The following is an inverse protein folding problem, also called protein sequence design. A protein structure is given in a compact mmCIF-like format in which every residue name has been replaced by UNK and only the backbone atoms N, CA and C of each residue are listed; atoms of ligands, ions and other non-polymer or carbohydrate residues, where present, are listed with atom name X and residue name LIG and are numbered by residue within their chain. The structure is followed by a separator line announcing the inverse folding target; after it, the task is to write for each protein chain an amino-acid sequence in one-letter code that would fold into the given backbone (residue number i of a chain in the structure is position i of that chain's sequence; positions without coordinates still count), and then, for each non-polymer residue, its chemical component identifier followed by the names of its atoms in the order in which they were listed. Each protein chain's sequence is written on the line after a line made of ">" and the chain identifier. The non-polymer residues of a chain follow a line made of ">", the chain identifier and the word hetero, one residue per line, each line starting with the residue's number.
data_IF_780788135127
#
_entry.id   IF_780788135127
#
_cell.length_a   1.000
_cell.length_b   1.000
_cell.length_c   1.000
_cell.angle_alpha   90.00
_cell.angle_beta   90.00
_cell.angle_gamma   90.00
#
_symmetry.space_group_name_H-M   'P 1'
#
loop_
_entity.id
_entity.type
_entity.pdbx_description
1 polymer ?
#
# COMPACT_ATOMS: atom_id res chain seq x y z
N UNK A 1 21.07 21.24 5.00
CA UNK A 1 19.65 20.74 5.57
C UNK A 1 19.47 21.98 6.12
N UNK A 2 17.63 22.41 5.78
CA UNK A 2 17.14 23.46 6.94
C UNK A 2 16.02 22.35 7.68
N UNK A 3 15.40 23.02 8.34
CA UNK A 3 14.50 22.98 9.44
C UNK A 3 13.30 23.74 9.23
N UNK A 4 11.57 23.50 9.15
CA UNK A 4 10.84 23.94 9.01
C UNK A 4 10.33 23.80 10.24
N UNK A 5 9.93 24.97 11.39
CA UNK A 5 9.32 24.61 13.04
C UNK A 5 8.13 24.79 12.69
N UNK A 6 7.30 25.02 11.29
CA UNK A 6 5.99 25.03 11.69
C UNK A 6 5.41 23.40 10.94
N UNK A 7 6.06 22.78 10.22
CA UNK A 7 5.60 21.65 9.96
C UNK A 7 6.99 20.38 10.15
N UNK A 8 7.93 21.14 10.98
CA UNK A 8 8.52 19.79 11.43
C UNK A 8 9.41 19.17 10.05
N UNK A 9 9.47 19.36 8.76
CA UNK A 9 10.47 19.01 7.79
C UNK A 9 11.36 19.68 7.59
N UNK A 10 12.17 18.76 6.97
CA UNK A 10 13.71 18.91 6.61
C UNK A 10 13.42 19.01 5.15
N UNK A 11 13.81 20.46 4.53
CA UNK A 11 14.29 20.85 3.65
C UNK A 11 15.12 21.22 3.05
N UNK A 12 15.45 21.03 1.37
CA UNK A 12 17.06 21.64 0.77
C UNK A 12 17.61 22.93 0.69
N UNK A 13 18.59 23.26 1.06
CA UNK A 13 19.59 24.58 1.37
C UNK A 13 18.86 25.28 0.83
N UNK A 14 18.07 25.41 -0.42
CA UNK A 14 17.59 26.12 -1.83
C UNK A 14 16.52 27.12 -1.41
N UNK A 15 16.17 26.54 -0.33
CA UNK A 15 14.43 27.16 -0.68
C UNK A 15 13.78 28.46 -0.37
N UNK A 16 13.32 29.71 -0.66
CA UNK A 16 12.98 30.84 -0.04
C UNK A 16 11.93 30.65 0.84
N UNK A 17 11.06 29.58 1.09
CA UNK A 17 10.26 29.21 1.97
C UNK A 17 9.66 27.70 2.00
N UNK A 18 9.63 27.01 2.92
CA UNK A 18 9.42 25.27 2.61
C UNK A 18 8.40 25.31 1.92
N UNK A 19 8.58 24.26 1.29
CA UNK A 19 8.26 23.45 -0.55
C UNK A 19 6.72 22.82 0.46
N UNK A 20 6.99 21.90 1.33
CA UNK A 20 5.77 21.15 1.94
C UNK A 20 4.97 22.53 2.40
N UNK A 21 5.04 23.06 3.75
CA UNK A 21 3.80 24.06 4.47
C UNK A 21 3.55 25.47 2.98
N UNK A 22 4.73 25.58 2.83
CA UNK A 22 4.88 27.38 1.89
C UNK A 22 4.15 28.34 2.52
N UNK A 23 4.12 28.47 4.38
CA UNK A 23 3.48 29.25 5.04
C UNK A 23 4.99 29.40 6.10
N UNK A 24 6.41 28.93 6.05
CA UNK A 24 7.25 29.02 6.55
C UNK A 24 8.42 29.52 5.35
N UNK A 25 8.69 30.95 6.28
CA UNK A 25 9.89 31.68 5.37
C UNK A 25 10.89 31.57 5.65
N UNK A 26 11.00 31.40 7.53
CA UNK A 26 11.91 31.29 8.50
C UNK A 26 12.77 29.91 8.51
N UNK A 27 13.04 29.36 7.68
CA UNK A 27 13.74 28.16 7.72
C UNK A 27 15.66 28.29 8.40
N UNK A 28 15.93 27.86 9.44
CA UNK A 28 17.09 27.41 10.30
C UNK A 28 17.72 26.14 9.62
N UNK A 29 18.80 26.39 10.02
CA UNK A 29 19.59 25.04 10.01
C UNK A 29 19.21 23.85 11.18
N UNK A 30 19.16 22.72 10.87
CA UNK A 30 18.72 21.33 11.60
C UNK A 30 19.15 21.42 12.64
N UNK A 31 19.00 20.43 13.76
CA UNK A 31 19.48 20.13 15.36
C UNK A 31 19.40 18.84 15.87
N UNK A 32 20.40 18.17 16.44
CA UNK A 32 20.28 16.59 16.72
C UNK A 32 18.91 16.78 17.55
N UNK A 33 18.78 17.23 18.71
CA UNK A 33 17.20 17.28 18.79
C UNK A 33 16.24 17.62 18.38
N UNK A 34 15.98 18.18 17.17
CA UNK A 34 14.67 18.26 16.31
C UNK A 34 13.81 17.14 15.88
N UNK A 35 12.43 17.32 16.54
CA UNK A 35 11.84 16.00 15.92
C UNK A 35 11.60 16.46 14.16
N UNK A 36 11.33 15.78 13.69
CA UNK A 36 11.57 15.89 12.23
C UNK A 36 10.11 14.90 11.90
N UNK A 37 9.36 15.32 11.28
CA UNK A 37 7.87 14.30 10.71
C UNK A 37 8.77 13.42 10.19
N UNK A 38 8.33 11.94 10.18
CA UNK A 38 8.96 10.78 9.61
C UNK A 38 7.75 10.19 8.45
N UNK A 39 6.69 10.35 8.96
CA UNK A 39 5.87 9.99 8.18
C UNK A 39 4.30 9.99 8.76
N UNK A 40 3.17 9.81 7.72
CA UNK A 40 1.62 9.38 8.28
C UNK A 40 1.58 7.86 8.11
N UNK A 41 0.88 7.47 9.15
CA UNK A 41 0.35 6.03 9.21
C UNK A 41 -1.06 6.35 9.58
N UNK A 42 -1.63 5.13 9.06
CA UNK A 42 -2.96 4.80 10.12
C UNK A 42 -2.77 4.20 11.70
N UNK A 43 -4.00 4.44 12.35
CA UNK A 43 -4.10 4.24 13.79
C UNK A 43 -3.39 2.44 14.12
N UNK A 44 -3.61 1.57 13.89
CA UNK A 44 -3.08 0.21 14.05
C UNK A 44 -1.30 0.63 13.70
N UNK A 45 -0.47 0.74 12.63
CA UNK A 45 0.04 0.68 11.90
C UNK A 45 1.30 1.73 13.29
N UNK A 46 0.47 2.97 13.80
CA UNK A 46 1.39 3.96 14.44
C UNK A 46 1.84 3.44 15.88
N UNK A 47 1.11 2.18 16.20
CA UNK A 47 1.14 1.56 17.41
C UNK A 47 2.61 0.64 17.26
N UNK A 48 2.21 -0.41 15.86
CA UNK A 48 3.24 -1.04 15.49
C UNK A 48 4.79 -0.31 15.34
N UNK A 49 4.60 0.66 14.90
CA UNK A 49 5.89 1.43 14.45
C UNK A 49 6.83 1.77 15.72
N UNK A 50 5.42 2.34 16.75
CA UNK A 50 5.85 2.94 18.11
C UNK A 50 6.58 1.73 18.71
N UNK A 51 5.75 0.63 18.52
CA UNK A 51 6.82 -0.63 19.33
C UNK A 51 7.91 -1.07 18.84
N UNK A 52 8.21 -0.84 17.52
CA UNK A 52 9.11 -1.21 16.54
C UNK A 52 10.40 -0.20 17.03
N UNK A 53 10.12 0.81 17.34
CA UNK A 53 11.16 2.40 17.99
C UNK A 53 11.28 2.25 18.89
N UNK A 54 9.94 1.71 20.07
CA UNK A 54 10.85 1.70 21.20
C UNK A 54 11.87 0.60 21.53
N UNK A 55 11.64 -0.78 20.68
CA UNK A 55 12.82 -2.07 21.02
C UNK A 55 13.79 -1.76 20.51
N UNK A 56 14.21 -0.84 19.95
CA UNK A 56 15.62 -0.23 18.89
C UNK A 56 15.77 1.24 19.58
N UNK A 57 15.46 1.34 20.76
CA UNK A 57 15.32 2.66 21.67
C UNK A 57 15.79 3.68 20.82
N UNK A 58 14.71 4.20 19.64
CA UNK A 58 14.84 5.38 18.59
C UNK A 58 13.39 6.28 19.27
N UNK A 59 14.45 7.69 19.62
CA UNK A 59 13.33 8.79 20.35
C UNK A 59 11.97 9.30 19.30
N UNK A 60 10.85 8.71 19.43
CA UNK A 60 9.70 9.06 18.85
C UNK A 60 8.42 9.79 19.12
N UNK A 61 7.66 10.39 18.34
CA UNK A 61 6.67 11.10 18.73
C UNK A 61 5.63 10.67 18.14
N UNK A 62 4.42 10.41 18.21
CA UNK A 62 3.24 10.39 17.59
C UNK A 62 2.10 11.51 18.13
N UNK A 63 1.66 11.93 17.07
CA UNK A 63 0.75 12.98 17.13
C UNK A 63 -0.27 12.30 16.16
N UNK A 64 -2.62 12.91 16.53
CA UNK A 64 -2.98 12.90 15.72
C UNK A 64 -3.07 13.82 14.68
N UNK A 65 -3.40 14.02 13.34
CA UNK A 65 -2.98 14.62 12.12
C UNK A 65 -3.90 15.66 12.77
N UNK A 66 -3.19 16.69 12.52
CA UNK A 66 -3.84 18.10 13.06
C UNK A 66 -4.43 18.72 12.11
N UNK A 67 -5.72 19.03 11.90
CA UNK A 67 -6.54 19.98 10.53
C UNK A 67 -5.73 20.67 10.59
N UNK A 68 -4.85 21.00 9.45
CA UNK A 68 -3.74 22.04 9.11
C UNK A 68 -2.81 22.00 8.65
N UNK A 69 -2.14 20.42 8.54
CA UNK A 69 -1.36 20.00 7.38
C UNK A 69 -2.38 20.25 6.28
N UNK A 70 -1.45 19.78 5.27
CA UNK A 70 -1.93 19.75 3.64
C UNK A 70 -3.36 19.06 3.17
N UNK A 71 -3.53 18.29 4.07
CA UNK A 71 -4.53 17.36 4.00
C UNK A 71 -6.32 17.68 3.69
N UNK A 72 -6.64 17.48 2.73
CA UNK A 72 -7.56 18.61 2.18
C UNK A 72 -8.90 17.62 3.25
N UNK A 73 -9.99 18.35 3.47
CA UNK A 73 -10.87 17.01 4.17
C UNK A 73 -11.60 15.95 2.52
N UNK A 74 -11.16 16.82 1.55
CA UNK A 74 -11.73 16.06 0.52
C UNK A 74 -10.56 15.42 0.11
N UNK A 75 -9.46 15.22 0.54
CA UNK A 75 -8.38 13.88 0.22
C UNK A 75 -8.87 11.98 0.73
N UNK A 76 -9.26 11.51 -0.32
CA UNK A 76 -9.83 10.64 -0.21
C UNK A 76 -9.04 9.60 1.03
N UNK A 77 -7.64 9.87 1.04
CA UNK A 77 -6.34 8.65 1.81
C UNK A 77 -6.88 9.74 3.22
N UNK A 78 -7.19 10.57 3.36
CA UNK A 78 -6.85 11.17 4.85
C UNK A 78 -8.31 10.78 5.49
N UNK A 79 -7.71 9.56 6.79
CA UNK A 79 -8.49 8.90 7.43
C UNK A 79 -8.68 10.05 8.66
N UNK A 80 -9.66 10.55 10.05
CA UNK A 80 -9.27 11.01 10.90
C UNK A 80 -8.63 10.17 11.96
N UNK A 81 -8.62 9.05 11.97
CA UNK A 81 -7.44 8.31 12.76
C UNK A 81 -6.30 7.65 12.39
N UNK A 82 -6.04 8.55 11.34
CA UNK A 82 -4.10 8.96 10.97
C UNK A 82 -3.34 9.20 12.13
N UNK A 83 -2.19 9.49 11.85
CA UNK A 83 -1.47 9.91 13.28
C UNK A 83 -0.34 9.91 12.27
N UNK A 84 0.66 10.93 12.48
CA UNK A 84 1.78 11.69 12.02
C UNK A 84 2.72 11.24 13.26
N UNK A 85 3.83 10.27 12.77
CA UNK A 85 5.33 10.08 13.43
C UNK A 85 6.15 11.13 13.12
N UNK A 86 7.06 11.28 14.29
CA UNK A 86 7.90 12.24 14.30
C UNK A 86 8.86 11.48 15.15
N UNK A 87 10.46 11.98 14.48
CA UNK A 87 11.48 11.24 14.94
C UNK A 87 12.66 12.12 15.21
N UNK A 88 13.33 11.93 16.22
CA UNK A 88 14.41 12.89 16.92
C UNK A 88 15.64 12.71 15.45
N UNK A 89 16.69 13.64 14.80
CA UNK A 89 16.90 14.04 13.95
C UNK A 89 18.14 13.05 13.70
N UNK A 90 19.01 12.99 15.00
CA UNK A 90 19.79 12.21 15.23
C UNK A 90 19.90 10.55 15.11
N UNK A 91 18.10 10.19 15.42
CA UNK A 91 17.72 8.99 14.83
C UNK A 91 17.46 8.72 13.54
N UNK A 92 16.77 9.68 12.61
CA UNK A 92 16.28 9.48 11.64
C UNK A 92 16.71 8.63 10.55
N UNK A 93 18.12 8.36 10.69
CA UNK A 93 19.21 7.47 9.50
C UNK A 93 18.38 5.92 10.42
N UNK A 94 18.36 5.80 11.22
CA UNK A 94 18.41 4.67 12.70
C UNK A 94 16.49 4.10 12.32
N UNK A 95 15.97 5.19 12.30
CA UNK A 95 14.74 4.94 11.93
C UNK A 95 14.13 4.74 10.65
N UNK A 96 15.05 5.07 9.16
CA UNK A 96 14.90 4.61 7.83
C UNK A 96 15.79 3.20 7.70
N UNK A 97 16.45 3.11 8.39
CA UNK A 97 16.94 1.46 8.62
C UNK A 97 16.36 -0.01 8.90
N UNK A 98 15.33 0.66 10.43
CA UNK A 98 14.52 0.02 10.73
C UNK A 98 13.18 -0.70 9.64
N UNK A 99 13.00 0.32 9.20
CA UNK A 99 12.00 0.68 7.97
C UNK A 99 12.37 -0.56 7.17
N UNK A 100 13.33 -0.45 6.82
CA UNK A 100 14.10 -1.34 5.36
C UNK A 100 14.38 -2.65 5.92
N UNK A 101 14.45 -2.79 7.03
CA UNK A 101 15.18 -3.62 7.65
C UNK A 101 13.52 -5.17 7.69
N UNK A 102 12.38 -4.10 8.43
CA UNK A 102 11.04 -5.07 8.22
C UNK A 102 10.53 -5.79 7.21
N UNK A 103 10.91 -4.31 6.12
CA UNK A 103 9.95 -4.76 4.97
C UNK A 103 11.16 -5.74 3.99
N UNK A 104 12.22 -5.69 4.90
CA UNK A 104 12.95 -7.37 4.08
C UNK A 104 12.78 -8.72 4.77
N UNK A 105 12.14 -8.53 6.22
CA UNK A 105 12.25 -9.58 6.87
C UNK A 105 10.44 -9.82 6.62
N UNK A 106 9.55 -8.55 6.58
CA UNK A 106 8.71 -9.72 5.80
C UNK A 106 9.21 -10.32 4.44
N UNK A 107 8.52 -11.78 4.88
CA UNK A 107 8.80 -12.60 3.21
C UNK A 107 7.98 -11.76 2.31
N UNK A 108 8.64 -11.27 1.14
CA UNK A 108 7.94 -10.96 -0.09
C UNK A 108 6.95 -11.71 -0.33
N UNK A 109 6.04 -11.17 -0.42
CA UNK A 109 4.78 -12.11 -0.66
C UNK A 109 4.77 -13.13 -1.50
N UNK A 110 4.82 -14.43 -1.66
CA UNK A 110 5.86 -15.47 -2.25
C UNK A 110 5.48 -15.06 -3.97
N UNK A 111 6.27 -15.01 -4.59
CA UNK A 111 6.07 -14.56 -5.78
C UNK A 111 5.28 -15.42 -6.40
N UNK A 112 4.10 -14.59 -6.66
CA UNK A 112 3.07 -15.65 -7.22
C UNK A 112 3.64 -15.76 -8.69
N UNK A 113 4.45 -16.83 -8.90
CA UNK A 113 4.79 -17.04 -10.16
C UNK A 113 4.23 -16.41 -11.24
N UNK A 114 4.75 -14.70 -11.51
CA UNK A 114 3.59 -14.08 -12.41
C UNK A 114 3.30 -14.58 -13.88
N UNK A 115 2.21 -15.20 -13.80
CA UNK A 115 2.25 -16.23 -14.83
C UNK A 115 1.97 -15.33 -16.26
N UNK A 116 2.94 -15.21 -17.47
CA UNK A 116 3.35 -14.03 -18.06
C UNK A 116 1.95 -13.97 -18.55
N UNK A 117 1.08 -12.53 -19.00
CA UNK A 117 -0.36 -12.31 -19.12
C UNK A 117 -0.56 -13.06 -20.05
N UNK A 118 0.19 -13.68 -21.45
CA UNK A 118 -0.40 -14.73 -22.18
C UNK A 118 -1.00 -15.75 -21.78
N UNK A 119 -0.19 -16.44 -20.58
CA UNK A 119 -0.63 -17.89 -19.81
C UNK A 119 -1.79 -17.86 -19.73
N UNK A 120 -2.48 -16.22 -19.09
CA UNK A 120 -3.87 -16.50 -18.25
C UNK A 120 -4.87 -16.67 -19.54
N UNK A 121 -4.65 -15.44 -20.60
CA UNK A 121 -5.53 -15.45 -21.28
C UNK A 121 -5.95 -16.95 -22.06
N UNK A 122 -5.23 -17.65 -22.16
CA UNK A 122 -5.22 -19.31 -23.04
C UNK A 122 -5.66 -20.05 -22.36
N UNK A 123 -5.64 -19.88 -20.68
CA UNK A 123 -6.58 -20.67 -19.55
C UNK A 123 -7.75 -20.69 -20.14
N UNK A 124 -7.68 -19.07 -20.44
CA UNK A 124 -9.60 -18.75 -19.82
C UNK A 124 -9.95 -19.17 -21.33
N UNK A 125 -9.31 -18.83 -22.13
CA UNK A 125 -9.68 -19.59 -24.01
C UNK A 125 -10.58 -21.03 -23.76
N UNK A 126 -8.83 -21.75 -23.32
CA UNK A 126 -9.45 -22.80 -23.22
C UNK A 126 -10.70 -23.41 -22.29
N UNK A 127 -10.88 -23.26 -21.05
CA UNK A 127 -11.68 -23.34 -20.40
C UNK A 127 -13.32 -23.10 -20.79
N UNK A 128 -13.29 -21.56 -21.74
CA UNK A 128 -14.12 -21.47 -22.24
C UNK A 128 -14.91 -22.19 -23.06
N UNK A 129 -13.87 -22.76 -24.38
CA UNK A 129 -13.88 -23.87 -25.82
C UNK A 129 -14.47 -25.09 -24.76
N UNK A 130 -13.51 -25.50 -23.75
CA UNK A 130 -13.90 -27.01 -22.95
C UNK A 130 -15.69 -26.61 -22.28
N UNK A 131 -15.82 -26.01 -21.73
CA UNK A 131 -17.29 -25.66 -21.29
C UNK A 131 -18.08 -25.67 -22.44
N UNK A 132 -17.98 -24.89 -24.10
CA UNK A 132 -19.10 -25.12 -24.89
C UNK A 132 -19.04 -26.68 -25.68
N UNK A 133 -17.39 -27.13 -25.65
CA UNK A 133 -17.51 -28.60 -26.57
C UNK A 133 -18.58 -29.43 -25.69
N UNK A 134 -18.82 -29.19 -24.12
CA UNK A 134 -19.23 -29.96 -22.85
C UNK A 134 -20.68 -30.07 -23.74
N UNK A 135 -21.36 -28.92 -23.39
CA UNK A 135 -22.50 -28.70 -23.67
C UNK A 135 -23.11 -29.20 -25.31
N UNK A 136 -22.09 -29.61 -26.06
CA UNK A 136 -22.54 -29.56 -27.08
C UNK A 136 -22.51 -30.59 -27.46
N UNK A 137 -21.36 -31.28 -26.76
CA UNK A 137 -21.29 -32.89 -26.57
C UNK A 137 -23.13 -33.43 -25.82
N UNK A 138 -23.37 -32.52 -24.64
CA UNK A 138 -24.62 -32.80 -24.30
C UNK A 138 -26.10 -32.85 -24.89
N UNK A 139 -26.25 -31.84 -25.56
CA UNK A 139 -26.83 -31.73 -26.83
C UNK A 139 -26.85 -32.77 -27.62
N UNK A 140 -25.85 -33.24 -28.38
CA UNK A 140 -25.91 -34.11 -29.22
C UNK A 140 -26.30 -35.68 -28.69
N UNK A 141 -25.68 -35.77 -27.12
CA UNK A 141 -26.27 -36.85 -26.64
C UNK A 141 -27.68 -37.32 -26.45
N UNK A 142 -28.50 -36.21 -26.20
CA UNK A 142 -29.70 -35.85 -26.02
C UNK A 142 -30.41 -36.36 -27.19
N UNK A 143 -29.94 -35.83 -28.23
CA UNK A 143 -30.73 -35.91 -29.71
C UNK A 143 -30.72 -37.40 -30.45
N UNK A 144 -29.69 -37.69 -30.04
CA UNK A 144 -29.10 -39.92 -29.98
C UNK A 144 -30.29 -40.40 -29.16
N UNK A 145 -30.73 -39.66 -27.76
CA UNK A 145 -30.88 -40.92 -27.05
C UNK A 145 -32.46 -40.71 -27.78
N UNK A 146 -33.02 -39.23 -27.85
CA UNK A 146 -34.80 -38.65 -28.44
C UNK A 146 -34.53 -39.91 -29.97
N UNK A 147 -33.53 -39.90 -30.92
CA UNK A 147 -33.71 -40.70 -32.34
C UNK A 147 -33.65 -42.20 -31.79
N UNK A 148 -33.03 -42.68 -31.08
CA UNK A 148 -32.80 -43.91 -30.71
C UNK A 148 -34.42 -44.40 -29.59
N UNK A 149 -34.96 -44.06 -28.89
CA UNK A 149 -36.26 -43.99 -28.29
C UNK A 149 -37.47 -43.65 -29.18
N UNK A 150 -37.33 -43.12 -30.20
CA UNK A 150 -38.14 -42.86 -31.45
C UNK A 150 -38.46 -44.11 -32.38
N UNK A 151 -37.10 -44.51 -32.44
CA UNK A 151 -37.29 -45.74 -33.31
C UNK A 151 -37.39 -47.12 -32.51
N UNK A 152 -37.50 -47.20 -30.90
CA UNK A 152 -38.07 -47.91 -30.09
C UNK A 152 -39.49 -47.94 -29.73
N UNK A 153 -40.01 -46.53 -30.03
CA UNK A 153 -41.62 -46.48 -29.18
C UNK A 153 -42.33 -46.93 -30.83
N UNK A 154 -41.94 -46.53 -31.98
CA UNK A 154 -42.35 -46.48 -33.35
C UNK A 154 -40.94 -47.41 -34.50
N UNK A 155 -41.71 -49.15 -34.41
CA UNK A 155 -41.38 -49.79 -35.58
C UNK A 155 -41.93 -49.44 -37.11
#
# INVERSE_FOLDING_TARGET
>A
MLYCTKCQTICEDSTRACPNCRRSRALRPVREGDEVFFMKVHEGEAAELSALFEARAIRHRTEPVKAGFSTSIYDPEFLPTDRNVYVEYQDLERANQAMAEEREEEPAPPEEDEMPKGKRMVIQTVSIIAFLALVMLAVLATDQIAAFLKNLVMP
#
